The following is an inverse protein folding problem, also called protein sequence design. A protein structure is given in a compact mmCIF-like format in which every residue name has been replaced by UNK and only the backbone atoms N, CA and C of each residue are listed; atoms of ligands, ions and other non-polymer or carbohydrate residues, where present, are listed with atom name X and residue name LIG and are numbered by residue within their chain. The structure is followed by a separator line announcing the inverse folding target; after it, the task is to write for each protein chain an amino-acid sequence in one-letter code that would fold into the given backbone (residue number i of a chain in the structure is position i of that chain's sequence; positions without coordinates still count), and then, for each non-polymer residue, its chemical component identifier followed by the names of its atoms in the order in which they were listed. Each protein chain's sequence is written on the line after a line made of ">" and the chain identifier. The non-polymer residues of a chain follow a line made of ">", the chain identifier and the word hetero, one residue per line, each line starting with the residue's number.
data_IF_276300946024
#
_entry.id   IF_276300946024
#
_cell.length_a   1.000
_cell.length_b   1.000
_cell.length_c   1.000
_cell.angle_alpha   90.00
_cell.angle_beta   90.00
_cell.angle_gamma   90.00
#
_symmetry.space_group_name_H-M   'P 1'
#
loop_
_entity.id
_entity.type
_entity.pdbx_description
1 polymer ?
#
# COMPACT_ATOMS: atom_id res chain seq x y z
N UNK A 1 -7.82 -15.19 0.91
CA UNK A 1 -8.60 -14.05 1.29
C UNK A 1 -8.07 -13.04 0.01
N UNK A 2 -8.66 -12.96 -0.69
CA UNK A 2 -9.02 -12.44 -1.82
C UNK A 2 -9.89 -11.02 -1.73
N UNK A 3 -10.67 -11.27 -0.97
CA UNK A 3 -12.32 -10.86 -0.52
C UNK A 3 -12.28 -9.45 -0.52
N UNK A 4 -11.37 -8.53 0.12
CA UNK A 4 -11.65 -7.11 0.60
C UNK A 4 -11.62 -6.75 -0.46
N UNK A 5 -10.34 -6.33 -1.21
CA UNK A 5 -9.30 -5.45 -2.66
C UNK A 5 -10.79 -5.95 -4.08
N UNK A 6 -11.19 -7.06 -3.55
CA UNK A 6 -12.25 -7.72 -4.88
C UNK A 6 -13.67 -7.01 -4.73
N UNK A 7 -14.01 -6.79 -3.62
CA UNK A 7 -15.70 -6.44 -3.24
C UNK A 7 -15.81 -5.19 -4.24
N UNK A 8 -14.81 -3.88 -4.22
CA UNK A 8 -14.79 -2.84 -4.94
C UNK A 8 -14.41 -2.46 -6.01
N UNK A 9 -13.43 -3.56 -6.85
CA UNK A 9 -13.46 -3.69 -8.14
C UNK A 9 -14.18 -4.67 -8.56
N UNK A 10 -15.16 -6.00 -8.08
CA UNK A 10 -16.43 -6.40 -8.85
C UNK A 10 -17.16 -5.34 -9.34
N UNK A 11 -17.43 -4.30 -8.53
CA UNK A 11 -18.43 -3.41 -8.61
C UNK A 11 -17.61 -2.55 -9.81
N UNK A 12 -16.91 -2.35 -10.29
CA UNK A 12 -16.08 -1.72 -10.75
C UNK A 12 -15.60 -2.12 -12.74
N UNK A 13 -15.60 -3.57 -12.76
CA UNK A 13 -15.22 -4.43 -13.85
C UNK A 13 -16.33 -5.14 -14.34
N UNK A 14 -17.78 -5.14 -13.43
CA UNK A 14 -18.87 -5.91 -13.75
C UNK A 14 -18.91 -6.04 -15.22
N UNK A 15 -19.22 -5.13 -16.41
CA UNK A 15 -19.14 -5.46 -17.71
C UNK A 15 -17.98 -5.25 -18.03
N UNK A 16 -16.64 -5.93 -17.70
CA UNK A 16 -15.61 -6.39 -18.18
C UNK A 16 -15.13 -7.75 -18.96
N UNK A 17 -14.42 -8.18 -19.84
CA UNK A 17 -14.44 -9.48 -19.68
C UNK A 17 -12.79 -9.31 -19.31
N UNK A 18 -12.86 -10.33 -18.35
CA UNK A 18 -11.82 -10.65 -17.57
C UNK A 18 -10.61 -11.04 -18.60
N UNK A 19 -10.63 -11.49 -19.78
CA UNK A 19 -9.52 -12.34 -20.63
C UNK A 19 -8.99 -10.89 -21.58
N UNK A 20 -9.70 -9.80 -21.29
CA UNK A 20 -9.58 -8.45 -21.60
C UNK A 20 -7.87 -8.80 -21.68
N UNK A 21 -6.85 -8.23 -22.56
CA UNK A 21 -5.51 -7.44 -22.55
C UNK A 21 -5.36 -6.23 -22.72
N UNK A 22 -4.82 -5.63 -21.73
CA UNK A 22 -4.42 -3.94 -21.61
C UNK A 22 -2.98 -3.78 -22.29
N UNK A 23 -2.61 -2.67 -23.02
CA UNK A 23 -1.49 -2.37 -22.67
C UNK A 23 -0.79 -1.98 -21.45
N UNK A 24 -1.18 -1.30 -20.86
CA UNK A 24 -1.17 -0.60 -19.51
C UNK A 24 -0.78 -1.73 -18.34
N UNK A 25 -1.86 -2.88 -18.82
CA UNK A 25 -0.91 -3.61 -17.47
C UNK A 25 0.02 -4.56 -17.91
N UNK A 26 0.38 -5.22 -18.99
CA UNK A 26 0.89 -5.94 -20.04
C UNK A 26 0.48 -7.64 -19.74
N UNK A 27 -0.87 -7.81 -19.35
CA UNK A 27 -1.49 -8.68 -18.50
C UNK A 27 -3.18 -8.47 -19.47
N UNK A 28 -3.73 -9.87 -19.12
CA UNK A 28 -4.95 -9.66 -18.97
C UNK A 28 -5.19 -8.89 -17.53
N UNK A 29 -6.46 -9.02 -17.98
CA UNK A 29 -7.59 -8.23 -16.59
C UNK A 29 -8.09 -9.10 -15.09
N UNK A 30 -7.77 -10.25 -15.85
CA UNK A 30 -7.81 -11.41 -14.41
C UNK A 30 -6.57 -11.84 -13.86
N UNK A 31 -5.62 -11.74 -14.83
CA UNK A 31 -4.07 -12.26 -14.42
C UNK A 31 -3.73 -10.88 -13.37
N UNK A 32 -4.46 -9.98 -13.60
CA UNK A 32 -3.76 -8.56 -13.13
C UNK A 32 -4.34 -8.76 -11.24
N UNK A 33 -5.46 -8.82 -11.41
CA UNK A 33 -6.36 -8.98 -10.42
C UNK A 33 -6.68 -10.06 -9.72
N UNK A 34 -5.71 -11.58 -10.03
CA UNK A 34 -5.15 -12.74 -9.42
C UNK A 34 -4.17 -12.65 -9.09
N UNK A 35 -3.64 -11.77 -8.86
CA UNK A 35 -2.11 -11.46 -7.93
C UNK A 35 -2.34 -11.30 -6.52
N UNK A 36 -1.57 -12.90 -6.40
CA UNK A 36 -1.52 -12.98 -4.90
C UNK A 36 -1.15 -12.05 -4.26
N UNK A 37 -1.25 -11.71 -2.89
CA UNK A 37 -1.20 -11.24 -1.77
C UNK A 37 0.42 -11.64 -0.76
N UNK A 38 1.02 -10.51 -1.33
CA UNK A 38 2.64 -10.57 -0.88
C UNK A 38 3.17 -10.89 0.78
N UNK A 39 3.65 -11.96 0.56
CA UNK A 39 4.28 -12.43 2.29
C UNK A 39 5.30 -11.53 2.84
N UNK A 40 5.38 -10.90 3.26
CA UNK A 40 6.40 -9.87 4.02
C UNK A 40 7.26 -10.36 4.95
N UNK A 41 6.94 -11.66 5.71
CA UNK A 41 8.27 -12.88 6.22
C UNK A 41 9.42 -12.35 5.91
N UNK A 42 9.92 -13.15 5.04
CA UNK A 42 11.13 -12.68 4.32
C UNK A 42 11.55 -11.27 5.04
N UNK A 43 11.10 -10.32 4.52
CA UNK A 43 11.58 -8.78 4.78
C UNK A 43 11.84 -8.26 5.94
N UNK A 44 10.66 -8.67 6.92
CA UNK A 44 10.58 -8.60 8.32
C UNK A 44 12.00 -9.02 8.86
N UNK A 45 12.32 -10.32 8.61
CA UNK A 45 13.06 -11.12 9.14
C UNK A 45 14.27 -10.28 9.22
N UNK A 46 14.74 -10.02 7.32
CA UNK A 46 15.94 -8.91 6.99
C UNK A 46 16.34 -7.97 8.13
N UNK A 47 14.79 -6.90 8.22
CA UNK A 47 14.91 -5.97 8.61
C UNK A 47 15.57 -6.16 10.49
N UNK A 48 14.93 -7.11 10.70
CA UNK A 48 14.90 -7.49 12.09
C UNK A 48 16.87 -7.95 12.28
N UNK A 49 17.08 -8.72 11.30
CA UNK A 49 18.52 -9.40 11.61
C UNK A 49 19.73 -7.58 11.21
N UNK A 50 19.34 -6.60 10.34
CA UNK A 50 19.79 -5.40 10.33
C UNK A 50 19.87 -4.60 11.65
N UNK A 51 19.06 -4.93 12.86
CA UNK A 51 19.05 -4.60 14.03
C UNK A 51 18.07 -3.54 14.27
N UNK A 52 17.14 -2.70 13.03
CA UNK A 52 16.59 -2.34 13.15
C UNK A 52 15.10 -2.10 13.99
N UNK A 53 15.17 -1.26 15.01
CA UNK A 53 13.47 -1.52 15.74
C UNK A 53 12.38 -0.76 15.08
N UNK A 54 11.45 -1.95 14.75
CA UNK A 54 10.05 -1.52 13.63
C UNK A 54 9.54 -0.60 14.80
N UNK A 55 9.12 0.47 15.27
CA UNK A 55 8.08 1.33 16.08
C UNK A 55 6.57 0.84 15.86
N UNK A 56 6.06 0.95 14.12
CA UNK A 56 5.08 0.55 13.96
C UNK A 56 4.87 -0.18 12.80
N UNK A 57 3.74 -1.17 12.48
CA UNK A 57 3.70 -1.98 11.24
C UNK A 57 1.98 -2.23 11.06
N UNK A 58 2.20 -1.78 9.71
CA UNK A 58 0.42 -1.58 9.03
C UNK A 58 0.33 -2.54 7.70
N UNK A 59 -0.41 -3.42 7.88
CA UNK A 59 -0.32 -4.12 6.33
C UNK A 59 -1.90 -3.47 5.99
N UNK A 60 -1.65 -3.32 4.96
CA UNK A 60 -2.73 -2.55 3.72
C UNK A 60 -3.65 -3.36 3.24
N UNK A 61 -4.74 -3.17 3.80
CA UNK A 61 -5.02 -3.77 3.18
C UNK A 61 -6.97 -3.76 2.85
N UNK A 62 -8.18 -3.90 2.82
CA UNK A 62 -9.28 -3.17 2.74
C UNK A 62 -9.41 -2.45 3.67
N UNK A 63 -10.33 -0.99 3.68
CA UNK A 63 -10.14 0.23 4.08
C UNK A 63 -8.48 1.28 4.26
N UNK A 64 -7.76 0.47 3.16
CA UNK A 64 -7.09 1.58 2.84
C UNK A 64 -5.58 2.29 3.49
N UNK A 65 -5.20 3.44 3.34
CA UNK A 65 -4.36 4.20 4.37
C UNK A 65 -5.08 4.69 4.97
N UNK A 66 -6.81 5.29 5.39
CA UNK A 66 -7.08 5.87 6.09
C UNK A 66 -7.58 5.19 7.41
N UNK A 67 -7.80 3.30 7.01
CA UNK A 67 -8.15 2.68 8.14
C UNK A 67 -7.19 2.06 8.86
N UNK A 68 -6.30 1.28 8.00
CA UNK A 68 -4.79 0.38 8.14
C UNK A 68 -3.66 1.52 8.88
N UNK A 69 -3.35 2.35 8.66
CA UNK A 69 -2.10 2.98 8.95
C UNK A 69 -2.38 3.64 10.47
N UNK A 70 -3.77 4.19 10.58
CA UNK A 70 -4.02 4.81 12.11
C UNK A 70 -3.71 3.76 13.04
N UNK A 71 -4.09 2.66 12.83
CA UNK A 71 -4.01 1.61 13.76
C UNK A 71 -2.52 1.26 14.28
N UNK A 72 -1.60 1.37 13.54
CA UNK A 72 -0.46 0.98 14.29
C UNK A 72 -0.01 2.79 15.26
N UNK A 73 -0.19 3.41 15.26
CA UNK A 73 0.08 4.95 15.39
C UNK A 73 -0.64 5.26 17.50
N UNK A 74 0.06 5.66 17.73
CA UNK A 74 -0.43 5.50 19.18
C UNK A 74 -1.02 7.42 18.90
N UNK A 75 -2.16 7.53 20.13
CA UNK A 75 -2.57 8.80 20.29
C UNK A 75 -1.68 10.06 20.36
N UNK A 76 -1.90 11.73 19.68
CA UNK A 76 -1.06 12.71 19.88
C UNK A 76 -0.45 12.78 18.62
N UNK A 77 -0.54 11.57 17.58
CA UNK A 77 0.31 11.77 16.57
C UNK A 77 -0.82 11.24 15.06
N UNK A 78 0.03 11.74 13.87
CA UNK A 78 -0.69 11.33 12.79
C UNK A 78 0.61 11.14 11.32
N UNK A 79 -0.04 10.35 10.82
CA UNK A 79 1.11 9.94 9.31
C UNK A 79 0.54 10.79 8.02
N UNK A 80 1.43 11.72 8.17
CA UNK A 80 1.82 12.10 6.99
C UNK A 80 2.67 11.80 5.52
N UNK A 81 1.62 11.20 4.52
CA UNK A 81 2.00 10.71 3.43
C UNK A 81 1.60 11.12 2.12
N UNK A 82 2.86 11.33 1.72
CA UNK A 82 3.16 12.40 -0.11
C UNK A 82 3.40 11.00 -0.93
N UNK A 83 1.43 11.37 -1.84
CA UNK A 83 0.88 10.31 -2.88
C UNK A 83 2.18 10.56 -3.97
N UNK A 84 3.18 11.54 -4.61
CA UNK A 84 4.09 11.20 -5.48
C UNK A 84 5.49 10.29 -5.17
N UNK A 85 5.24 9.94 -3.82
CA UNK A 85 6.23 9.39 -3.45
C UNK A 85 6.64 7.95 -4.00
N UNK A 86 6.04 7.59 -4.93
CA UNK A 86 6.37 6.19 -5.17
C UNK A 86 4.96 5.86 -6.46
N UNK A 87 5.28 5.07 -7.72
CA UNK A 87 4.68 5.20 -8.78
C UNK A 87 3.64 3.89 -8.31
N UNK A 88 2.04 4.89 -8.17
CA UNK A 88 0.92 4.07 -8.15
C UNK A 88 0.95 3.06 -9.40
N UNK A 89 0.51 1.85 -9.15
CA UNK A 89 0.65 0.51 -10.19
C UNK A 89 -0.83 1.47 -10.96
N UNK A 90 -0.43 0.96 -12.98
CA UNK A 90 -1.85 1.45 -13.29
C UNK A 90 -2.87 0.80 -13.47
N UNK A 91 -3.66 -0.21 -12.61
CA UNK A 91 -4.42 -1.13 -12.12
C UNK A 91 -5.75 -0.38 -11.48
N UNK A 92 -4.64 0.37 -10.52
CA UNK A 92 -5.66 0.96 -9.65
C UNK A 92 -6.13 2.72 -10.67
N UNK A 93 -5.42 3.43 -11.25
CA UNK A 93 -5.73 3.98 -12.37
C UNK A 93 -6.88 3.56 -13.14
N UNK A 94 -6.86 2.76 -13.39
CA UNK A 94 -7.98 1.54 -14.43
C UNK A 94 -9.11 2.01 -13.82
N UNK A 95 -8.89 1.36 -12.35
CA UNK A 95 -10.03 0.89 -11.63
C UNK A 95 -11.06 2.73 -11.29
N UNK A 96 -10.27 3.42 -10.88
CA UNK A 96 -10.57 4.81 -10.21
C UNK A 96 -11.39 5.46 -11.66
N UNK A 97 -10.98 5.30 -12.85
CA UNK A 97 -11.70 6.14 -14.06
C UNK A 97 -12.91 5.07 -14.62
N UNK A 98 -12.38 3.59 -14.49
CA UNK A 98 -13.38 2.89 -14.74
C UNK A 98 -15.13 2.88 -13.98
N UNK A 99 -14.24 2.92 -12.67
CA UNK A 99 -15.55 2.86 -11.27
C UNK A 99 -16.12 4.29 -11.44
N UNK A 100 -15.54 5.43 -11.96
CA UNK A 100 -15.66 6.72 -11.52
C UNK A 100 -15.15 7.01 -10.08
N UNK A 101 -14.43 6.82 -9.44
CA UNK A 101 -14.48 6.42 -7.98
C UNK A 101 -13.51 7.98 -7.71
N UNK A 102 -14.12 8.49 -6.89
CA UNK A 102 -13.13 9.40 -5.81
C UNK A 102 -11.88 8.79 -5.65
N UNK A 103 -10.45 9.94 -5.95
CA UNK A 103 -9.05 9.48 -5.46
C UNK A 103 -9.30 9.40 -3.67
N UNK A 104 -10.03 10.02 -3.10
CA UNK A 104 -10.14 9.70 -1.75
C UNK A 104 -10.52 8.55 -1.27
N UNK A 105 -11.55 7.82 -2.12
CA UNK A 105 -12.12 6.27 -1.53
C UNK A 105 -11.35 5.70 -2.04
N UNK A 106 -10.35 5.54 -3.03
CA UNK A 106 -9.25 5.13 -3.95
C UNK A 106 -8.74 4.91 -2.18
N UNK A 107 -8.17 5.62 -1.66
CA UNK A 107 -6.93 5.64 -1.02
C UNK A 107 -7.38 5.23 0.43
N UNK A 108 -9.04 5.10 0.81
CA UNK A 108 -9.77 4.38 1.94
C UNK A 108 -10.28 3.11 1.45
N UNK A 109 -10.27 2.15 0.17
CA UNK A 109 -10.59 1.22 -0.21
C UNK A 109 -9.54 0.56 -0.69
N UNK A 110 -8.29 0.78 -1.18
CA UNK A 110 -7.01 0.17 -1.96
C UNK A 110 -6.10 0.51 -1.41
N UNK A 111 -5.03 -0.48 -0.99
CA UNK A 111 -3.50 -0.24 -0.69
C UNK A 111 -2.73 0.42 -1.89
N UNK A 112 -3.07 1.06 -2.85
CA UNK A 112 -2.67 1.56 -3.90
C UNK A 112 -1.41 1.23 -4.39
N UNK A 113 -0.89 -0.28 -4.29
CA UNK A 113 0.51 -0.25 -4.06
C UNK A 113 1.25 -0.44 -3.10
N UNK A 114 1.19 -0.20 -2.23
CA UNK A 114 1.57 -0.04 -0.78
C UNK A 114 1.37 -1.10 -0.18
N UNK A 115 1.65 -2.24 -0.02
CA UNK A 115 1.18 -3.56 0.61
C UNK A 115 1.38 -3.43 2.16
N UNK A 116 2.54 -2.94 3.16
CA UNK A 116 2.93 -2.90 4.18
C UNK A 116 3.76 -1.00 4.25
N UNK A 117 3.03 -0.66 5.59
CA UNK A 117 3.74 0.20 5.93
C UNK A 117 4.59 0.01 7.29
N UNK A 118 5.57 0.98 7.16
CA UNK A 118 6.46 0.60 8.60
C UNK A 118 6.66 1.53 9.28
N UNK A 119 6.82 2.32 10.43
CA UNK A 119 6.92 3.18 11.02
C UNK A 119 8.61 2.99 11.82
N UNK A 120 9.80 3.54 11.31
CA UNK A 120 10.91 3.37 12.02
C UNK A 120 11.86 5.10 12.57
N UNK A 121 12.17 4.81 12.90
CA UNK A 121 13.46 5.83 13.62
C UNK A 121 13.87 6.91 12.36
N UNK A 122 14.17 7.45 12.07
CA UNK A 122 15.08 8.50 10.97
C UNK A 122 16.52 8.31 10.92
N UNK A 123 16.92 7.61 12.24
CA UNK A 123 18.15 7.62 11.92
C UNK A 123 18.26 5.54 11.55
N UNK A 124 17.58 5.17 11.27
CA UNK A 124 17.15 2.90 10.84
C UNK A 124 16.71 3.55 9.20
N UNK A 125 15.82 4.73 8.83
CA UNK A 125 15.63 4.74 7.76
C UNK A 125 16.90 3.99 6.21
N UNK A 126 17.80 4.69 6.26
CA UNK A 126 18.57 3.71 5.25
C UNK A 126 18.57 3.09 5.26
N UNK A 127 19.36 2.38 6.79
CA UNK A 127 19.38 0.64 7.37
C UNK A 127 18.44 -0.52 6.90
N UNK A 128 16.92 0.16 7.05
CA UNK A 128 15.72 -0.47 6.92
C UNK A 128 15.67 -0.33 5.29
N UNK A 129 16.01 1.06 4.11
CA UNK A 129 15.79 0.55 2.88
C UNK A 129 16.79 -0.32 2.58
N UNK A 130 18.16 -0.31 2.89
CA UNK A 130 18.79 -1.67 2.62
C UNK A 130 18.42 -3.14 3.13
N UNK A 131 17.56 -2.94 3.86
CA UNK A 131 17.64 -4.58 4.69
C UNK A 131 16.04 -4.83 3.52
N UNK A 132 15.21 -4.52 2.88
CA UNK A 132 14.30 -4.20 2.34
C UNK A 132 14.91 -4.72 0.58
N UNK A 133 15.17 -3.97 0.27
CA UNK A 133 15.98 -4.20 -1.03
C UNK A 133 16.61 -5.58 -0.78
N UNK A 134 17.71 -6.05 0.00
CA UNK A 134 18.41 -7.19 0.27
C UNK A 134 17.06 -8.32 0.28
N UNK A 135 16.27 -8.24 0.91
CA UNK A 135 15.14 -8.78 0.79
C UNK A 135 14.09 -9.48 -0.62
N UNK A 136 14.19 -8.74 -1.49
CA UNK A 136 14.15 -8.48 -3.02
C UNK A 136 12.83 -7.82 -2.89
N UNK A 137 12.62 -6.87 -2.14
CA UNK A 137 11.52 -5.88 -2.39
C UNK A 137 12.14 -4.60 -2.87
N UNK A 138 11.14 -3.77 -3.28
CA UNK A 138 10.86 -1.95 -3.62
C UNK A 138 10.61 -1.37 -2.59
N UNK A 139 11.35 -0.47 -1.23
CA UNK A 139 10.79 0.26 -0.33
C UNK A 139 10.71 1.70 -1.14
N UNK A 140 9.53 2.40 -0.18
CA UNK A 140 9.73 3.77 -0.69
C UNK A 140 9.73 4.65 1.02
N UNK A 141 10.02 5.91 0.81
CA UNK A 141 10.09 6.89 2.15
C UNK A 141 8.98 7.60 1.72
N UNK A 142 7.51 7.01 2.25
CA UNK A 142 6.29 7.38 1.75
C UNK A 142 5.79 8.85 2.36
N UNK A 143 6.79 8.72 3.72
CA UNK A 143 6.50 10.22 4.64
C UNK A 143 6.63 10.29 5.50
N UNK A 144 5.92 10.47 6.65
CA UNK A 144 7.05 10.85 8.10
C UNK A 144 5.58 10.99 9.12
N UNK A 145 5.93 10.78 10.89
CA UNK A 145 4.72 10.70 11.52
C UNK A 145 5.02 12.29 12.40
N UNK A 146 4.38 12.63 12.35
CA UNK A 146 3.89 14.29 13.39
C UNK A 146 3.23 13.88 14.38
N UNK A 147 3.19 15.36 15.14
CA UNK A 147 2.68 15.73 16.24
C UNK A 147 0.76 15.98 15.80
N UNK A 148 -0.21 15.33 16.05
CA UNK A 148 -1.79 16.05 15.91
C UNK A 148 -2.39 14.72 16.09
N UNK A 149 -3.75 15.00 15.44
CA UNK A 149 -4.82 14.37 15.82
C UNK A 149 -4.37 12.89 15.30
N UNK A 150 -5.00 11.99 15.75
CA UNK A 150 -4.72 10.29 15.24
C UNK A 150 -5.73 10.43 13.91
N UNK A 151 -4.76 10.00 12.69
CA UNK A 151 -4.99 9.90 11.30
C UNK A 151 -3.41 9.61 10.11
N UNK A 152 -4.33 9.81 9.19
CA UNK A 152 -3.52 10.29 8.12
C UNK A 152 -4.19 11.26 7.00
N UNK A 153 -2.72 11.98 6.63
CA UNK A 153 -3.30 13.33 6.11
C UNK A 153 -2.23 12.99 4.36
N UNK A 154 -3.00 12.76 3.24
CA UNK A 154 -2.21 12.49 1.66
C UNK A 154 -1.69 13.74 1.40
N UNK A 155 -0.88 14.18 0.63
CA UNK A 155 -0.31 15.48 0.62
C UNK A 155 0.73 15.52 -1.42
#
# INVERSE_FOLDING_TARGET
>A
EISACLVGSEMCIRDRSLNTYYDSLGKTLGEALLAPTKIYVKTMKSIKNAGVCVKGCSHITGGGFYENIPRMLPDGVRAVVKKDSYEVPPIFKMLQTDGEIEEDMMYNTFNMGIGLVLAVAPEDVDTTMEAIKAAGETPYVIGNIEAGEKGVTLC
#
